data_IF_172866421439
#
_entry.id   IF_172866421439
#
_cell.length_a   1.000
_cell.length_b   1.000
_cell.length_c   1.000
_cell.angle_alpha   90.00
_cell.angle_beta   90.00
_cell.angle_gamma   90.00
#
_symmetry.space_group_name_H-M   'P 1'
#
loop_
_entity.id
_entity.type
_entity.pdbx_description
1 polymer ?
#
# COMPACT_ATOMS: atom_id res chain seq x y z
N UNK A 1 6.47 4.67 -23.01
CA UNK A 1 7.00 4.46 -21.59
C UNK A 1 6.39 4.34 -20.37
N UNK A 2 7.03 3.72 -19.58
CA UNK A 2 6.64 2.34 -18.05
C UNK A 2 6.05 4.15 -17.31
N UNK A 3 5.09 4.02 -16.78
CA UNK A 3 4.97 5.23 -15.82
C UNK A 3 5.23 4.78 -14.65
N UNK A 4 5.66 5.44 -13.57
CA UNK A 4 6.07 5.01 -12.27
C UNK A 4 5.30 4.16 -11.20
N UNK A 5 3.55 4.27 -11.11
CA UNK A 5 2.45 3.41 -11.39
C UNK A 5 2.78 2.31 -11.82
N UNK A 6 2.77 2.04 -12.94
CA UNK A 6 3.29 0.80 -13.71
C UNK A 6 4.54 -0.13 -12.52
N UNK A 7 5.16 0.72 -12.62
CA UNK A 7 6.54 -0.04 -11.77
C UNK A 7 6.87 -0.49 -10.41
N UNK A 8 5.90 0.83 -9.90
CA UNK A 8 5.40 0.32 -8.50
C UNK A 8 4.15 -0.78 -8.61
N UNK A 9 3.51 -1.03 -9.53
CA UNK A 9 2.79 -2.09 -9.25
C UNK A 9 3.54 -3.46 -9.81
N UNK A 10 4.06 -3.32 -10.23
CA UNK A 10 5.12 -4.87 -10.46
C UNK A 10 5.94 -4.79 -9.65
N UNK A 11 6.64 -4.03 -9.01
CA UNK A 11 6.94 -4.15 -7.54
C UNK A 11 6.58 -5.02 -7.02
N UNK A 12 5.11 -4.96 -6.24
CA UNK A 12 4.66 -4.55 -5.07
C UNK A 12 3.66 -6.24 -5.58
N UNK A 13 3.44 -6.72 -7.24
CA UNK A 13 2.93 -8.07 -7.36
C UNK A 13 4.00 -9.00 -7.41
N UNK A 14 5.04 -9.10 -7.41
CA UNK A 14 5.83 -9.82 -7.06
C UNK A 14 6.34 -10.14 -5.20
N UNK A 15 5.92 -9.15 -4.85
CA UNK A 15 6.02 -9.49 -3.05
C UNK A 15 4.67 -9.78 -2.61
N UNK A 16 3.61 -9.74 -3.50
CA UNK A 16 2.36 -9.83 -2.88
C UNK A 16 1.85 -11.43 -2.40
N UNK A 17 2.22 -12.39 -3.54
CA UNK A 17 2.05 -14.06 -3.24
C UNK A 17 3.50 -14.03 -1.79
N UNK A 18 4.03 -13.98 -1.16
CA UNK A 18 4.92 -13.91 -0.42
C UNK A 18 4.38 -12.74 0.96
N UNK A 19 3.84 -11.74 1.05
CA UNK A 19 3.11 -10.80 1.95
C UNK A 19 4.38 -10.59 2.25
N UNK A 20 5.83 -9.65 1.73
CA UNK A 20 6.66 -9.59 1.79
C UNK A 20 6.57 -7.87 2.14
N UNK A 21 6.43 -7.46 3.02
CA UNK A 21 6.25 -5.71 3.34
C UNK A 21 7.94 -4.83 3.13
N UNK A 22 7.62 -3.87 2.15
CA UNK A 22 8.92 -3.44 2.47
C UNK A 22 8.73 -1.79 2.74
N UNK A 23 9.80 -0.98 3.17
CA UNK A 23 9.29 0.37 3.58
C UNK A 23 9.10 1.62 2.49
N UNK A 24 8.17 2.45 2.87
CA UNK A 24 8.64 3.44 2.14
C UNK A 24 9.42 3.78 1.30
N UNK A 25 11.08 3.94 2.40
CA UNK A 25 12.33 4.24 1.66
C UNK A 25 12.44 2.93 0.57
N UNK A 26 12.86 1.91 0.62
CA UNK A 26 12.64 1.29 -0.57
C UNK A 26 12.08 0.65 -1.42
N UNK A 27 10.78 1.52 -1.69
CA UNK A 27 9.74 1.99 -2.73
C UNK A 27 10.65 2.86 -3.55
N UNK A 28 10.83 3.82 -2.42
CA UNK A 28 11.28 5.33 -3.31
C UNK A 28 12.91 4.88 -4.33
N UNK A 29 13.51 3.82 -3.29
CA UNK A 29 15.52 3.50 -3.97
C UNK A 29 14.28 3.04 -5.17
N UNK A 30 14.04 1.58 -5.18
CA UNK A 30 13.19 0.68 -6.10
C UNK A 30 12.82 1.74 -7.44
N UNK A 31 12.10 2.69 -7.26
CA UNK A 31 11.57 3.49 -8.21
C UNK A 31 12.28 4.52 -8.75
N UNK A 32 13.95 4.76 -7.83
CA UNK A 32 14.56 6.00 -8.55
C UNK A 32 14.19 7.23 -8.29
N UNK A 33 13.39 7.32 -6.80
CA UNK A 33 12.47 8.57 -6.29
C UNK A 33 13.70 8.81 -5.48
N UNK A 34 14.83 10.14 -5.45
CA UNK A 34 15.73 10.55 -4.16
C UNK A 34 15.47 11.89 -4.63
N UNK A 35 14.97 12.61 -5.53
CA UNK A 35 14.55 14.24 -4.99
C UNK A 35 13.27 14.38 -4.02
N UNK A 36 13.37 15.23 -3.13
CA UNK A 36 12.52 15.64 -1.92
C UNK A 36 11.41 16.30 -2.75
N UNK A 37 9.84 15.97 -1.80
CA UNK A 37 9.91 15.17 -1.21
C UNK A 37 9.13 13.75 -1.28
N UNK A 38 10.46 12.83 -1.27
CA UNK A 38 10.50 11.22 -1.47
C UNK A 38 8.89 10.85 -0.94
N UNK A 39 8.83 11.09 -0.04
CA UNK A 39 7.55 10.00 0.68
C UNK A 39 6.02 10.82 0.28
N UNK A 40 6.01 11.99 -0.12
CA UNK A 40 4.60 12.31 -0.88
C UNK A 40 4.67 11.99 -1.75
N UNK A 41 6.17 11.87 -2.75
CA UNK A 41 6.13 11.51 -3.90
C UNK A 41 5.65 9.79 -4.16
N UNK A 42 6.30 8.95 -3.18
CA UNK A 42 5.78 7.69 -3.00
C UNK A 42 4.20 7.66 -2.76
N UNK A 43 3.78 8.23 -1.53
CA UNK A 43 2.20 8.35 -1.32
C UNK A 43 1.33 8.51 -2.47
N UNK A 44 1.78 9.24 -3.41
CA UNK A 44 0.62 9.76 -4.05
C UNK A 44 0.65 8.68 -5.30
N UNK A 45 1.61 7.98 -5.54
CA UNK A 45 1.87 6.72 -6.66
C UNK A 45 1.00 5.45 -5.85
N UNK A 46 0.79 5.24 -4.68
CA UNK A 46 0.40 4.32 -3.73
C UNK A 46 -1.32 4.68 -3.81
N UNK A 47 -1.46 5.66 -3.62
CA UNK A 47 -2.87 6.45 -3.37
C UNK A 47 -3.48 5.78 -5.21
N UNK A 48 -2.76 6.78 -5.95
CA UNK A 48 -3.34 6.20 -7.23
C UNK A 48 -3.44 4.38 -7.87
N UNK A 49 -2.80 3.59 -7.13
CA UNK A 49 -2.74 2.26 -7.09
C UNK A 49 -4.06 2.16 -6.26
N UNK A 50 -4.36 2.54 -4.90
CA UNK A 50 -5.11 2.38 -4.19
C UNK A 50 -6.23 2.24 -5.36
N UNK A 51 -6.94 3.73 -5.89
CA UNK A 51 -7.83 3.81 -6.63
C UNK A 51 -8.12 2.61 -7.68
N UNK A 52 -6.81 2.36 -8.26
CA UNK A 52 -6.97 1.16 -10.00
C UNK A 52 -7.58 0.12 -8.89
N UNK A 53 -7.22 -0.43 -7.43
CA UNK A 53 -7.34 -1.80 -6.99
C UNK A 53 -8.82 -2.15 -6.74
N UNK A 54 -9.51 -0.71 -5.68
CA UNK A 54 -10.14 -0.05 -5.29
C UNK A 54 -11.71 -0.65 -6.57
N UNK A 55 -11.41 0.15 -7.65
CA UNK A 55 -12.04 0.42 -8.99
C UNK A 55 -12.30 -1.35 -9.48
N UNK A 56 -11.38 -1.75 -9.64
CA UNK A 56 -11.37 -2.95 -10.24
C UNK A 56 -11.52 -4.19 -9.13
N UNK A 57 -12.03 -4.54 -7.82
CA UNK A 57 -12.17 -5.06 -6.74
C UNK A 57 -11.14 -5.67 -6.45
N UNK A 58 -9.95 -5.82 -6.65
CA UNK A 58 -8.85 -6.34 -6.23
C UNK A 58 -8.78 -6.20 -4.92
N UNK A 59 -7.45 -7.33 -4.40
CA UNK A 59 -6.75 -7.02 -3.18
C UNK A 59 -5.93 -5.66 -3.03
N UNK A 60 -5.99 -4.64 -2.12
CA UNK A 60 -5.36 -3.49 -1.99
C UNK A 60 -3.43 -3.76 -1.99
N UNK A 61 -2.63 -3.55 -3.36
CA UNK A 61 -1.34 -4.11 -3.20
C UNK A 61 -0.72 -2.89 -2.35
N UNK A 62 -0.80 -1.73 -2.21
CA UNK A 62 -0.12 -0.68 -1.39
C UNK A 62 -0.22 -1.17 -0.13
N UNK A 63 -0.68 -2.03 0.68
CA UNK A 63 -0.74 -2.33 1.63
C UNK A 63 0.62 -2.75 1.92
N UNK A 64 1.30 -3.37 1.24
CA UNK A 64 2.85 -4.19 1.35
C UNK A 64 3.93 -2.94 1.73
N UNK A 65 3.43 -1.84 1.68
CA UNK A 65 4.23 -0.78 1.76
C UNK A 65 4.13 0.24 3.20
N UNK A 66 4.49 -0.28 3.99
CA UNK A 66 5.10 -0.03 5.27
C UNK A 66 5.89 1.21 5.86
N UNK A 67 5.58 1.68 7.27
CA UNK A 67 6.51 2.68 7.67
C UNK A 67 7.27 1.56 8.75
N UNK A 68 8.35 2.52 8.63
CA UNK A 68 10.05 1.61 9.69
C UNK A 68 9.37 1.68 10.71
N UNK A 69 9.31 0.84 11.62
CA UNK A 69 8.99 1.25 13.13
C UNK A 69 8.60 -0.42 13.96
N UNK A 70 7.79 -0.27 15.29
CA UNK A 70 7.21 -1.07 15.88
C UNK A 70 6.03 -1.88 15.40
N UNK A 71 5.41 -1.78 14.84
CA UNK A 71 3.68 -1.80 14.29
C UNK A 71 3.88 -2.59 12.58
N UNK A 72 5.23 -2.03 11.94
CA UNK A 72 5.15 -2.19 10.81
C UNK A 72 4.01 -2.50 10.08
N UNK A 73 2.94 -1.59 10.18
CA UNK A 73 1.87 -1.34 9.41
C UNK A 73 2.09 0.34 8.02
N UNK A 74 0.98 0.33 7.04
CA UNK A 74 1.33 1.43 6.09
C UNK A 74 1.05 2.75 7.41
N UNK A 75 1.16 3.74 6.77
CA UNK A 75 0.88 5.39 7.34
C UNK A 75 -0.64 5.88 7.54
N UNK A 76 -0.57 6.72 8.15
CA UNK A 76 -2.07 7.39 8.82
C UNK A 76 -2.72 7.09 7.33
N UNK A 77 -2.37 8.41 6.27
CA UNK A 77 -2.71 8.51 5.04
C UNK A 77 -2.97 7.66 3.95
N UNK A 78 -2.60 6.66 4.36
CA UNK A 78 -3.19 5.44 3.25
C UNK A 78 -4.51 5.06 4.04
N UNK A 79 -4.39 4.96 5.40
CA UNK A 79 -6.27 4.70 5.78
C UNK A 79 -7.22 5.54 5.57
N UNK A 80 -6.39 6.94 5.74
CA UNK A 80 -7.50 8.38 5.59
C UNK A 80 -7.90 7.84 3.92
N UNK A 81 -6.96 7.47 2.91
CA UNK A 81 -7.02 7.27 1.48
C UNK A 81 -8.44 6.26 1.54
N UNK A 82 -7.99 5.04 1.95
CA UNK A 82 -9.23 4.38 2.13
C UNK A 82 -10.37 4.13 2.61
N UNK A 83 -10.65 5.33 3.77
CA UNK A 83 -11.68 6.14 4.55
C UNK A 83 -12.40 6.58 3.16
N UNK A 84 -11.58 7.36 2.55
CA UNK A 84 -11.96 8.29 1.63
C UNK A 84 -12.82 7.49 0.83
N UNK A 85 -12.73 6.55 0.12
CA UNK A 85 -12.63 5.60 -0.85
C UNK A 85 -14.02 4.73 -0.60
N UNK A 86 -14.05 5.15 0.90
CA UNK A 86 -15.35 3.48 1.90
C UNK A 86 -15.04 2.33 1.70
N UNK A 87 -13.35 1.86 1.55
CA UNK A 87 -13.54 0.62 1.81
C UNK A 87 -12.78 0.34 3.04
N UNK A 88 -13.11 1.17 4.00
CA UNK A 88 -12.90 1.02 5.72
C UNK A 88 -13.48 2.16 6.56
N UNK A 89 -13.93 2.60 7.59
CA UNK A 89 -14.08 3.07 8.49
C UNK A 89 -13.43 3.55 9.90
N UNK A 90 -12.43 4.45 10.06
CA UNK A 90 -11.49 5.06 10.95
C UNK A 90 -12.04 5.36 11.54
N UNK A 91 -13.25 5.75 12.02
CA UNK A 91 -13.97 6.24 12.46
C UNK A 91 -14.74 5.59 13.62
N UNK A 92 -14.92 4.15 13.46
CA UNK A 92 -15.03 3.60 14.42
C UNK A 92 -14.00 3.00 15.56
N UNK A 93 -15.22 2.73 16.44
CA UNK A 93 -14.24 2.68 17.55
C UNK A 93 -13.46 0.75 17.85
N UNK A 94 -14.23 0.15 16.99
CA UNK A 94 -13.88 -1.25 16.39
C UNK A 94 -12.59 -1.14 15.46
N UNK A 95 -12.50 -0.07 15.08
CA UNK A 95 -11.36 -0.42 13.58
C UNK A 95 -10.33 -0.72 14.28
N UNK A 96 -9.52 -1.43 13.86
CA UNK A 96 -7.71 -1.41 14.33
C UNK A 96 -7.16 -1.49 12.58
N UNK A 97 -6.08 -0.84 12.83
CA UNK A 97 -5.15 -0.66 11.48
C UNK A 97 -4.20 -1.75 11.58
N UNK A 98 -3.80 -2.28 12.24
CA UNK A 98 -3.31 -3.60 12.48
C UNK A 98 -3.67 -5.17 12.20
N UNK A 99 -5.50 -5.14 12.57
CA UNK A 99 -5.85 -6.19 12.33
C UNK A 99 -6.36 -5.84 11.28
N UNK A 100 -6.96 -5.23 10.18
CA UNK A 100 -6.67 -4.94 9.04
C UNK A 100 -5.90 -5.08 8.34
N UNK A 101 -4.85 -4.39 8.58
CA UNK A 101 -3.67 -4.64 8.01
C UNK A 101 -3.33 -5.97 7.38
N UNK A 102 -3.24 -7.10 9.07
CA UNK A 102 -2.92 -8.36 8.73
C UNK A 102 -3.87 -9.15 7.90
N UNK A 103 -5.13 -9.08 7.88
CA UNK A 103 -6.09 -9.53 7.28
C UNK A 103 -5.92 -8.92 5.82
N UNK A 104 -5.71 -8.14 5.24
CA UNK A 104 -5.25 -7.67 3.69
C UNK A 104 -4.28 -7.96 3.12
N UNK A 105 -3.22 -8.66 4.31
CA UNK A 105 -1.87 -9.36 3.74
C UNK A 105 -2.43 -10.88 3.55
N UNK A 106 -2.85 -11.67 4.41
CA UNK A 106 -3.62 -12.62 4.07
C UNK A 106 -4.39 -12.87 3.04
N UNK A 107 -5.08 -11.90 2.53
CA UNK A 107 -6.08 -11.52 1.35
C UNK A 107 -4.85 -11.74 -0.27
N UNK A 108 -3.65 -10.53 -0.30
CA UNK A 108 -3.04 -10.76 -1.07
C UNK A 108 -2.23 -11.97 -1.37
N UNK A 109 -1.38 -12.77 -0.57
CA UNK A 109 -1.01 -13.93 -0.72
C UNK A 109 -2.10 -15.02 -0.79
N UNK A 110 -3.30 -14.87 -0.57
CA UNK A 110 -4.41 -16.23 -1.45
C UNK A 110 -4.56 -15.53 -3.10
N UNK A 111 -4.93 -14.16 -3.28
CA UNK A 111 -5.24 -13.83 -4.00
C UNK A 111 -4.12 -13.90 -5.34
N UNK A 112 -2.83 -13.58 -4.87
CA UNK A 112 -1.71 -13.57 -6.00
C UNK A 112 -0.83 -14.50 -6.03
N UNK A 113 -0.82 -15.89 -4.94
CA UNK A 113 -0.53 -17.20 -5.29
C UNK A 113 -0.70 -17.97 -6.23
#
# INVERSE_FOLDING_TARGET
MKTLNSEARIILLNLAPYGQCITYKEMADRLGISQPPVISSVAKILEKLIEEDVASKKPILSSLVVQKGTKNIPRLGFFEKLHSLGVININEKSFDEAQWHAQQIDKLKSYYR
#
